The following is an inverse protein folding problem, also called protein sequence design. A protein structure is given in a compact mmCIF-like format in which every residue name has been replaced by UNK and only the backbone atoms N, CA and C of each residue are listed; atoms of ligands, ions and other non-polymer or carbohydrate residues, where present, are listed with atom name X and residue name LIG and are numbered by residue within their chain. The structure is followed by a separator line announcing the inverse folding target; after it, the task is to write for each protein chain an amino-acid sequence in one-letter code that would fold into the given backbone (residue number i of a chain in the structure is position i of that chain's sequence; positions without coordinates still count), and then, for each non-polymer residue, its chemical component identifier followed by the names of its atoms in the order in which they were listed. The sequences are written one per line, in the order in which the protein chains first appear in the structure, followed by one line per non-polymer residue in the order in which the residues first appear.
data_IF_907490837272
#
_entry.id   IF_907490837272
#
_cell.length_a   1.000
_cell.length_b   1.000
_cell.length_c   1.000
_cell.angle_alpha   90.00
_cell.angle_beta   90.00
_cell.angle_gamma   90.00
#
_symmetry.space_group_name_H-M   'P 1'
#
loop_
_entity.id
_entity.type
_entity.pdbx_description
1 polymer ?
#
# COMPACT_ATOMS: atom_id res chain seq x y z
N UNK A 1 31.30 34.02 16.96
CA UNK A 1 30.54 34.13 18.15
C UNK A 1 28.88 34.87 17.62
N UNK A 2 28.11 34.47 17.25
CA UNK A 2 26.80 35.54 16.47
C UNK A 2 26.27 36.30 17.89
N UNK A 3 26.21 37.50 17.14
CA UNK A 3 26.12 38.70 18.18
C UNK A 3 23.98 38.50 18.58
N UNK A 4 23.78 38.84 19.61
CA UNK A 4 22.45 38.75 19.97
C UNK A 4 21.14 38.76 18.73
N UNK A 5 21.18 39.89 18.15
CA UNK A 5 20.43 40.50 16.91
C UNK A 5 21.00 39.45 15.96
N UNK A 6 22.05 38.53 15.07
CA UNK A 6 21.61 37.73 14.83
C UNK A 6 21.57 36.19 14.71
N UNK A 7 21.33 35.73 16.13
CA UNK A 7 21.14 35.19 16.87
C UNK A 7 19.12 34.61 16.49
N UNK A 8 19.02 36.04 16.70
CA UNK A 8 17.36 36.31 16.92
C UNK A 8 17.03 36.14 15.31
N UNK A 9 17.71 36.89 14.23
CA UNK A 9 17.39 36.20 12.82
C UNK A 9 17.44 34.54 12.65
N UNK A 10 18.22 34.41 12.95
CA UNK A 10 18.68 32.91 12.66
C UNK A 10 17.48 32.34 13.09
N UNK A 11 17.36 32.06 14.41
CA UNK A 11 16.40 31.23 15.27
C UNK A 11 15.07 31.99 14.25
N UNK A 12 14.86 32.70 14.03
CA UNK A 12 12.93 34.08 13.29
C UNK A 12 13.64 32.69 11.81
N UNK A 13 14.36 32.53 11.25
CA UNK A 13 14.45 32.26 9.67
C UNK A 13 14.68 30.96 9.73
N UNK A 14 15.21 30.23 10.89
CA UNK A 14 14.68 28.43 11.25
C UNK A 14 13.59 28.69 11.09
N UNK A 15 12.72 29.07 12.03
CA UNK A 15 11.47 28.82 12.14
C UNK A 15 10.53 29.32 11.40
N UNK A 16 10.32 29.51 10.46
CA UNK A 16 9.76 30.16 9.07
C UNK A 16 9.82 28.74 8.11
N UNK A 17 10.75 28.04 8.24
CA UNK A 17 10.87 26.41 7.89
C UNK A 17 9.69 25.59 7.88
N UNK A 18 9.47 25.98 9.59
CA UNK A 18 8.36 24.58 9.88
C UNK A 18 7.22 24.35 9.01
N UNK A 19 6.95 23.72 9.30
CA UNK A 19 4.81 23.92 9.33
C UNK A 19 4.71 25.33 9.83
N UNK A 20 3.65 25.61 8.73
CA UNK A 20 2.68 26.93 9.52
C UNK A 20 2.27 27.26 10.96
N UNK A 21 1.35 25.77 10.64
CA UNK A 21 0.53 25.67 12.26
C UNK A 21 1.58 25.46 13.79
N UNK A 22 2.81 24.81 13.45
CA UNK A 22 3.92 25.19 14.20
C UNK A 22 4.44 26.38 14.71
N UNK A 23 4.89 27.39 13.57
CA UNK A 23 5.53 28.59 13.79
C UNK A 23 4.97 29.15 14.93
N UNK A 24 3.56 29.94 15.16
CA UNK A 24 3.25 30.30 16.43
C UNK A 24 3.59 29.64 17.80
N UNK A 25 3.98 28.58 17.72
CA UNK A 25 4.12 27.68 19.52
C UNK A 25 5.38 28.05 19.43
N UNK A 26 6.29 27.52 18.29
CA UNK A 26 7.55 27.69 18.37
C UNK A 26 8.71 29.16 18.52
N UNK A 27 7.56 30.02 18.21
CA UNK A 27 8.56 31.48 18.49
C UNK A 27 8.09 31.51 19.94
N UNK A 28 6.52 31.25 20.68
CA UNK A 28 6.45 31.48 22.01
C UNK A 28 7.31 30.28 23.00
N UNK A 29 8.09 29.26 22.27
CA UNK A 29 9.12 28.35 22.66
C UNK A 29 10.06 29.23 23.30
N UNK A 30 10.80 29.88 21.70
CA UNK A 30 11.85 30.54 21.78
C UNK A 30 11.84 31.82 22.34
N UNK A 31 11.13 32.49 23.15
CA UNK A 31 10.45 33.52 24.28
C UNK A 31 10.38 33.20 25.34
N UNK A 32 10.13 31.91 25.59
CA UNK A 32 10.93 31.56 26.89
C UNK A 32 12.00 31.39 27.83
N UNK A 33 12.67 30.98 26.89
CA UNK A 33 14.29 31.33 26.98
C UNK A 33 15.40 30.75 26.10
N UNK A 34 16.56 32.01 26.00
CA UNK A 34 17.58 31.69 25.08
C UNK A 34 17.77 30.48 24.77
N UNK A 35 17.99 29.54 25.55
CA UNK A 35 18.40 28.15 25.13
C UNK A 35 17.15 27.10 24.82
N UNK A 36 16.12 27.66 24.68
CA UNK A 36 14.87 26.96 23.90
C UNK A 36 15.11 27.42 22.58
N UNK A 37 15.44 28.65 22.24
CA UNK A 37 16.22 29.18 21.16
C UNK A 37 17.12 28.89 20.46
N UNK A 38 17.74 28.40 21.64
CA UNK A 38 19.06 27.80 20.73
C UNK A 38 18.69 26.41 20.32
N UNK A 39 17.60 25.15 20.68
CA UNK A 39 17.10 24.14 21.11
C UNK A 39 16.52 24.10 19.50
N UNK A 40 15.99 24.75 19.03
CA UNK A 40 15.11 24.91 17.57
C UNK A 40 16.72 24.76 16.58
N UNK A 41 17.63 25.46 16.89
CA UNK A 41 18.37 25.47 15.63
C UNK A 41 19.57 24.28 15.71
N UNK A 42 19.69 23.67 17.21
CA UNK A 42 20.37 22.45 17.34
C UNK A 42 19.65 21.15 17.19
N UNK A 43 18.10 21.15 17.36
CA UNK A 43 17.40 19.90 17.46
C UNK A 43 16.41 20.10 16.60
N UNK A 44 15.87 20.69 15.68
CA UNK A 44 14.81 20.78 15.20
C UNK A 44 14.02 20.04 15.42
N UNK A 45 13.96 18.39 15.57
CA UNK A 45 12.99 17.76 15.98
C UNK A 45 12.32 17.57 17.36
N UNK A 46 13.37 17.77 18.64
CA UNK A 46 12.72 18.14 19.84
C UNK A 46 12.70 19.51 20.29
N UNK A 47 12.64 20.34 19.23
CA UNK A 47 11.83 21.74 19.93
C UNK A 47 10.31 21.68 18.84
N UNK A 48 10.08 20.76 18.24
CA UNK A 48 9.01 20.80 17.27
C UNK A 48 8.29 19.98 18.39
N UNK A 49 8.77 18.88 18.58
CA UNK A 49 7.74 17.86 19.81
C UNK A 49 7.21 18.44 21.17
N UNK A 50 8.28 19.73 21.65
CA UNK A 50 7.96 20.21 23.18
C UNK A 50 6.78 21.67 22.11
N UNK A 51 7.38 22.07 21.28
CA UNK A 51 6.34 23.39 20.95
C UNK A 51 4.37 22.74 20.61
N UNK A 52 4.34 21.71 19.74
CA UNK A 52 2.96 20.56 19.96
C UNK A 52 2.02 19.95 20.57
N UNK A 53 3.46 19.97 21.41
CA UNK A 53 2.82 19.09 22.90
C UNK A 53 2.23 17.14 22.11
N UNK A 54 3.43 17.35 21.41
CA UNK A 54 2.77 15.96 20.68
C UNK A 54 3.21 14.26 21.45
N UNK A 55 3.77 14.93 22.86
CA UNK A 55 3.45 13.87 23.90
C UNK A 55 2.87 14.50 25.01
N UNK A 56 3.31 13.38 26.12
CA UNK A 56 2.49 13.80 27.35
C UNK A 56 3.17 14.85 28.07
N UNK A 57 2.26 15.68 28.81
CA UNK A 57 2.57 17.53 29.49
C UNK A 57 3.65 17.10 30.17
N UNK A 58 3.85 16.04 31.09
CA UNK A 58 4.94 15.65 32.09
C UNK A 58 6.42 15.45 31.65
N UNK A 59 6.28 14.56 30.56
CA UNK A 59 7.52 14.34 29.62
C UNK A 59 8.13 15.44 29.15
N UNK A 60 6.51 16.39 28.35
CA UNK A 60 6.83 17.93 27.71
C UNK A 60 7.70 18.55 28.99
N UNK A 61 7.24 18.83 29.77
CA UNK A 61 7.94 19.98 31.30
C UNK A 61 9.03 19.47 31.29
N UNK A 62 9.37 18.19 31.46
CA UNK A 62 10.78 17.91 32.07
C UNK A 62 11.79 18.33 31.28
N UNK A 63 11.77 17.65 29.59
CA UNK A 63 12.33 18.41 28.62
C UNK A 63 12.67 19.55 28.76
N UNK A 64 11.39 20.15 28.77
CA UNK A 64 11.90 22.02 29.03
C UNK A 64 12.75 22.29 30.17
N UNK A 65 12.69 21.79 31.45
CA UNK A 65 13.49 21.73 32.14
C UNK A 65 14.89 21.57 32.27
N UNK A 66 15.36 20.32 31.63
CA UNK A 66 16.58 20.09 31.13
C UNK A 66 16.95 20.76 30.33
N UNK A 67 16.42 21.43 29.06
CA UNK A 67 16.90 22.07 28.45
C UNK A 67 17.27 23.77 28.80
N UNK A 68 16.39 24.03 29.59
CA UNK A 68 16.97 25.59 30.54
C UNK A 68 18.10 25.76 31.27
N UNK A 69 18.22 24.49 32.00
CA UNK A 69 19.23 24.16 32.83
C UNK A 69 20.61 23.63 32.18
N UNK A 70 20.23 23.89 30.48
CA UNK A 70 21.53 23.62 29.81
C UNK A 70 21.89 22.27 29.74
N UNK A 71 21.16 20.93 30.02
CA UNK A 71 21.71 20.09 29.83
C UNK A 71 21.94 19.48 28.32
N UNK A 72 22.82 17.90 28.15
CA UNK A 72 23.05 17.76 26.83
C UNK A 72 21.53 17.52 26.16
N UNK A 73 21.95 17.83 24.37
CA UNK A 73 20.88 16.91 24.04
C UNK A 73 20.16 15.94 24.05
N UNK A 74 21.09 14.64 24.40
CA UNK A 74 20.82 13.52 24.52
C UNK A 74 19.98 14.01 25.91
N UNK A 75 19.78 14.82 26.95
CA UNK A 75 19.40 14.63 28.30
C UNK A 75 17.68 14.99 28.28
N UNK A 76 17.90 16.44 27.55
CA UNK A 76 16.62 16.91 26.60
C UNK A 76 15.69 15.91 25.60
N UNK A 77 16.25 15.02 24.94
CA UNK A 77 14.98 14.29 24.22
C UNK A 77 14.85 13.09 25.06
N UNK A 78 15.47 12.31 25.78
CA UNK A 78 15.20 11.45 27.00
C UNK A 78 13.98 11.09 26.98
N UNK A 79 13.15 12.27 27.81
CA UNK A 79 12.12 12.09 28.47
C UNK A 79 11.35 12.30 27.23
N UNK A 80 11.24 12.29 26.19
CA UNK A 80 10.66 12.34 25.59
C UNK A 80 10.50 11.15 24.41
N UNK A 81 11.89 10.28 24.66
CA UNK A 81 11.84 8.97 23.92
C UNK A 81 12.15 9.80 21.93
N UNK A 82 12.76 10.71 21.96
CA UNK A 82 13.61 10.84 21.05
C UNK A 82 14.73 10.59 20.16
N UNK A 83 14.98 9.56 18.99
CA UNK A 83 15.73 9.55 18.62
C UNK A 83 17.11 10.47 17.96
N UNK A 84 18.10 10.54 18.48
CA UNK A 84 18.86 11.65 18.41
C UNK A 84 19.32 11.51 16.93
N UNK A 85 18.92 10.91 15.89
CA UNK A 85 19.44 11.39 14.55
C UNK A 85 18.20 12.20 13.88
N UNK A 86 17.10 12.72 14.68
CA UNK A 86 16.41 13.72 14.09
C UNK A 86 17.25 15.19 14.40
N UNK A 87 18.35 15.18 15.26
CA UNK A 87 18.68 16.13 15.03
C UNK A 87 19.35 17.18 13.45
N UNK A 88 19.48 15.82 12.45
CA UNK A 88 19.76 16.18 11.34
C UNK A 88 18.62 16.22 9.79
N UNK A 89 17.79 16.25 10.37
CA UNK A 89 16.40 16.21 9.87
C UNK A 89 16.38 17.80 9.95
N UNK A 90 15.52 18.17 8.45
CA UNK A 90 15.34 19.33 7.99
C UNK A 90 14.08 19.85 8.67
N UNK A 91 13.46 21.04 9.31
CA UNK A 91 12.81 21.44 9.62
C UNK A 91 11.50 21.20 9.17
N UNK A 92 11.40 21.49 7.63
CA UNK A 92 10.40 21.30 7.03
C UNK A 92 9.32 19.88 6.67
N UNK A 93 10.90 18.61 7.45
CA UNK A 93 9.81 17.10 7.67
C UNK A 93 9.14 17.64 8.86
N UNK A 94 8.78 17.95 9.69
CA UNK A 94 7.72 18.51 11.12
C UNK A 94 6.47 18.72 10.56
N UNK A 95 5.95 17.70 10.61
CA UNK A 95 4.59 18.16 10.29
C UNK A 95 3.22 17.41 10.80
N UNK A 96 2.23 17.97 11.18
CA UNK A 96 1.23 17.08 12.22
C UNK A 96 1.83 16.45 13.60
N UNK A 97 1.94 15.77 13.76
CA UNK A 97 2.11 15.09 15.45
C UNK A 97 2.79 13.98 15.17
N UNK A 98 4.16 14.03 15.58
CA UNK A 98 5.39 12.84 15.84
C UNK A 98 4.49 11.84 16.67
N UNK A 99 5.21 10.54 15.42
CA UNK A 99 4.52 8.90 15.74
C UNK A 99 6.25 8.54 16.39
N UNK A 100 5.65 7.46 16.61
CA UNK A 100 7.17 6.20 17.00
C UNK A 100 8.14 6.41 16.29
N UNK A 101 9.64 6.10 16.74
CA UNK A 101 10.42 6.53 15.29
C UNK A 101 11.68 5.39 16.12
N UNK A 102 11.91 4.55 15.02
CA UNK A 102 13.12 3.63 15.05
C UNK A 102 14.35 4.39 15.54
N UNK A 103 15.23 4.03 16.59
CA UNK A 103 15.72 4.54 17.61
C UNK A 103 16.87 3.75 18.24
N UNK A 104 17.09 2.29 16.84
CA UNK A 104 18.31 1.28 17.03
C UNK A 104 19.38 1.84 16.39
N UNK A 105 20.67 1.63 17.28
CA UNK A 105 21.97 1.79 16.62
C UNK A 105 22.36 1.72 15.47
N UNK A 106 21.70 0.68 15.25
CA UNK A 106 22.36 0.63 13.22
C UNK A 106 21.49 1.29 12.46
N UNK A 107 20.40 1.88 12.70
CA UNK A 107 19.57 2.39 12.24
C UNK A 107 20.06 3.90 12.67
N UNK A 108 19.62 4.18 13.26
CA UNK A 108 20.64 5.65 13.64
C UNK A 108 21.86 6.14 12.82
N UNK A 109 22.71 5.17 12.62
CA UNK A 109 23.98 5.15 12.00
C UNK A 109 23.67 5.57 10.69
N UNK A 110 22.99 4.88 9.78
CA UNK A 110 22.80 4.42 8.76
C UNK A 110 21.39 5.78 8.10
N UNK A 111 20.56 5.98 8.81
CA UNK A 111 19.35 7.04 8.10
C UNK A 111 19.89 8.24 7.87
N UNK A 112 20.90 8.71 8.73
CA UNK A 112 21.18 10.14 8.41
C UNK A 112 21.73 10.17 7.19
N UNK A 113 22.46 9.65 6.13
CA UNK A 113 23.28 9.41 5.18
C UNK A 113 21.64 9.36 3.90
N UNK A 114 20.09 8.79 4.44
CA UNK A 114 19.23 8.94 3.89
C UNK A 114 18.15 9.86 3.96
N UNK A 115 18.40 10.99 4.81
CA UNK A 115 17.63 12.38 4.79
C UNK A 115 17.56 12.87 3.06
N UNK A 116 16.70 13.45 2.70
CA UNK A 116 16.47 13.98 1.48
C UNK A 116 17.41 15.16 1.49
N UNK A 117 17.49 15.63 0.71
CA UNK A 117 18.75 16.88 0.27
C UNK A 117 17.47 17.60 0.08
N UNK A 118 16.52 17.46 -0.86
CA UNK A 118 15.61 18.21 -0.71
C UNK A 118 14.64 18.63 -0.15
N UNK A 119 14.30 19.70 0.30
CA UNK A 119 13.14 19.98 1.87
C UNK A 119 11.70 19.80 1.85
N UNK A 120 11.47 19.78 0.00
CA UNK A 120 10.04 19.50 -0.12
C UNK A 120 9.63 17.86 0.05
N UNK A 121 10.45 17.01 0.08
CA UNK A 121 10.03 15.06 0.31
C UNK A 121 10.66 15.37 1.94
N UNK A 122 11.05 16.21 2.26
CA UNK A 122 11.43 15.28 3.69
C UNK A 122 10.56 15.37 4.85
N UNK A 123 8.89 16.20 4.77
CA UNK A 123 7.87 15.51 5.65
C UNK A 123 7.30 13.97 5.63
N UNK A 124 7.07 13.86 3.43
CA UNK A 124 6.66 12.44 3.44
C UNK A 124 7.58 11.37 3.30
N UNK A 125 9.32 11.95 3.37
CA UNK A 125 10.05 11.12 3.62
C UNK A 125 9.83 10.27 5.11
N UNK A 126 9.91 11.33 6.36
CA UNK A 126 10.18 11.00 7.73
C UNK A 126 8.62 10.45 7.91
N UNK A 127 7.54 10.39 7.32
CA UNK A 127 6.24 9.89 7.53
C UNK A 127 6.06 8.37 7.32
N UNK A 128 7.15 8.40 6.28
CA UNK A 128 7.07 6.68 5.80
C UNK A 128 8.20 5.88 6.49
N UNK A 129 9.60 7.08 6.63
CA UNK A 129 10.18 6.03 7.69
C UNK A 129 9.36 5.62 9.07
N UNK A 130 9.06 7.00 9.44
CA UNK A 130 7.98 6.10 10.92
C UNK A 130 7.39 5.00 10.66
N UNK A 131 6.10 4.83 9.29
CA UNK A 131 5.56 4.31 9.66
C UNK A 131 6.18 2.47 9.40
N UNK A 132 6.99 2.52 8.32
CA UNK A 132 7.87 1.66 7.80
C UNK A 132 8.46 0.71 8.96
N UNK A 133 8.72 1.58 9.85
CA UNK A 133 9.50 1.19 11.12
C UNK A 133 8.40 1.02 12.02
N UNK A 134 7.09 1.43 12.10
CA UNK A 134 6.18 0.60 12.80
C UNK A 134 5.40 -0.85 12.93
N UNK A 135 5.07 -0.63 11.34
CA UNK A 135 4.41 -1.39 10.67
C UNK A 135 5.69 -2.76 9.62
N UNK A 136 6.64 -2.37 9.72
CA UNK A 136 7.36 -3.63 9.51
C UNK A 136 8.79 -3.51 10.54
N UNK A 137 10.28 -3.39 10.32
CA UNK A 137 11.10 -3.18 11.18
C UNK A 137 11.83 -2.24 10.71
N UNK A 138 13.31 -2.36 11.81
CA UNK A 138 14.33 -1.05 11.21
C UNK A 138 14.84 -1.48 10.00
N UNK A 139 15.18 -2.47 9.81
CA UNK A 139 15.87 -2.45 7.81
C UNK A 139 14.95 -2.68 7.31
N UNK A 140 13.38 -2.62 7.43
CA UNK A 140 12.57 -2.30 5.81
C UNK A 140 12.30 -1.04 5.76
N UNK A 141 12.30 -0.09 7.54
CA UNK A 141 12.08 1.16 7.77
C UNK A 141 13.79 2.33 6.56
N UNK A 142 14.80 1.38 6.77
CA UNK A 142 15.94 1.89 5.95
C UNK A 142 15.59 1.63 4.36
N UNK A 143 15.41 0.50 4.08
CA UNK A 143 15.10 0.06 2.91
C UNK A 143 14.07 1.16 2.29
N UNK A 144 13.03 1.64 2.82
CA UNK A 144 12.51 2.55 2.58
C UNK A 144 12.83 3.90 2.19
N UNK A 145 13.50 4.43 3.33
CA UNK A 145 14.51 5.60 3.19
C UNK A 145 15.63 5.37 2.37
N UNK A 146 16.07 4.34 1.93
CA UNK A 146 16.93 4.23 0.64
C UNK A 146 15.99 4.04 -0.72
N UNK A 147 14.90 4.29 -1.16
CA UNK A 147 14.34 4.65 -2.07
C UNK A 147 14.03 5.89 -2.73
N UNK A 148 14.54 6.17 -3.71
CA UNK A 148 14.34 7.40 -4.36
C UNK A 148 12.82 7.68 -4.70
N UNK A 149 12.41 9.07 -4.28
CA UNK A 149 11.10 9.01 -4.48
C UNK A 149 9.94 8.31 -5.73
N UNK A 150 9.66 7.87 -5.74
CA UNK A 150 8.64 7.25 -6.88
C UNK A 150 7.35 7.21 -6.41
N UNK A 151 6.89 8.88 -5.51
CA UNK A 151 5.32 8.82 -5.38
C UNK A 151 5.15 10.34 -6.19
N UNK A 152 5.27 10.27 -7.70
CA UNK A 152 5.15 11.05 -8.46
C UNK A 152 4.14 12.09 -8.24
N UNK A 153 2.96 11.83 -7.85
CA UNK A 153 1.87 12.34 -7.15
C UNK A 153 2.13 12.61 -5.86
N UNK A 154 1.78 13.88 -5.12
CA UNK A 154 1.72 14.10 -3.59
C UNK A 154 0.30 13.34 -3.16
N UNK A 155 0.83 11.49 -2.68
CA UNK A 155 -0.02 11.03 -2.34
C UNK A 155 -0.44 11.12 -0.65
N UNK A 156 -1.49 11.95 0.02
CA UNK A 156 -1.33 12.19 1.20
C UNK A 156 -0.90 11.19 2.06
N UNK A 157 0.05 11.64 2.75
CA UNK A 157 0.80 11.08 3.69
C UNK A 157 0.30 9.71 4.09
N UNK A 158 -1.24 10.16 4.58
CA UNK A 158 -2.06 9.00 5.44
C UNK A 158 -2.51 7.79 4.33
N UNK A 159 -2.10 7.76 3.01
CA UNK A 159 -2.30 7.01 1.66
C UNK A 159 -1.45 6.57 0.88
N UNK A 160 0.19 6.24 1.31
CA UNK A 160 1.02 5.54 0.64
C UNK A 160 0.79 4.23 0.96
N UNK A 161 0.31 3.69 0.51
CA UNK A 161 -0.31 2.00 0.76
C UNK A 161 0.80 1.51 0.93
N UNK A 162 1.73 1.59 2.26
CA UNK A 162 3.01 0.69 2.63
C UNK A 162 2.82 -0.52 3.05
N UNK A 163 1.57 -0.53 4.00
CA UNK A 163 1.01 -1.77 4.90
C UNK A 163 1.29 -2.99 4.02
N UNK A 164 0.54 -3.51 3.03
CA UNK A 164 0.66 -4.27 2.22
C UNK A 164 2.25 -5.12 2.24
N UNK A 165 3.09 -3.74 2.03
CA UNK A 165 4.61 -4.44 1.53
C UNK A 165 5.34 -4.10 2.94
N UNK A 166 5.00 -3.88 4.16
CA UNK A 166 5.61 -3.98 5.35
C UNK A 166 4.88 -5.33 5.85
N UNK A 167 4.09 -5.68 5.78
CA UNK A 167 3.40 -6.85 6.19
C UNK A 167 4.15 -8.12 5.42
N UNK A 168 4.45 -7.96 4.07
CA UNK A 168 5.23 -8.98 3.30
C UNK A 168 6.61 -9.28 3.89
N UNK A 169 7.05 -7.91 3.91
CA UNK A 169 8.22 -7.59 4.75
C UNK A 169 8.80 -8.39 6.01
N UNK A 170 8.04 -7.93 7.01
CA UNK A 170 7.72 -8.49 8.34
C UNK A 170 7.29 -10.03 8.41
N UNK A 171 6.53 -10.64 7.64
CA UNK A 171 6.42 -11.92 7.29
C UNK A 171 7.57 -12.30 7.15
N UNK A 172 8.13 -12.05 6.09
CA UNK A 172 9.41 -12.66 5.24
C UNK A 172 10.65 -13.05 6.57
N UNK A 173 10.89 -11.79 7.77
CA UNK A 173 11.60 -12.10 8.40
C UNK A 173 11.53 -12.77 9.50
N UNK A 174 10.15 -12.90 9.98
CA UNK A 174 9.83 -12.98 11.77
C UNK A 174 8.89 -14.41 11.44
N UNK A 175 7.94 -14.37 10.31
CA UNK A 175 6.66 -15.03 10.06
C UNK A 175 7.24 -16.58 10.27
N UNK A 176 6.35 -17.04 11.25
CA UNK A 176 6.22 -18.37 11.55
C UNK A 176 4.76 -18.82 10.76
N UNK A 177 4.05 -19.87 10.67
CA UNK A 177 2.46 -20.23 10.48
C UNK A 177 1.83 -19.81 8.81
N UNK A 178 0.69 -20.04 8.86
CA UNK A 178 0.42 -19.81 7.52
C UNK A 178 0.18 -18.68 6.65
N UNK A 179 1.23 -17.69 7.06
CA UNK A 179 0.56 -16.94 6.40
C UNK A 179 2.30 -16.25 5.25
N UNK A 180 3.40 -16.68 6.32
CA UNK A 180 4.98 -17.00 6.17
C UNK A 180 4.69 -17.99 4.56
N UNK A 181 3.89 -19.78 5.04
CA UNK A 181 4.19 -20.65 4.35
C UNK A 181 3.60 -20.17 2.82
N UNK A 182 2.99 -18.97 2.48
CA UNK A 182 2.53 -18.70 1.33
C UNK A 182 3.40 -17.40 0.39
N UNK A 183 4.80 -17.12 1.01
CA UNK A 183 5.74 -16.22 0.85
C UNK A 183 6.56 -17.42 -0.42
N UNK A 184 6.27 -17.12 -1.61
CA UNK A 184 7.21 -17.97 -2.70
C UNK A 184 8.52 -17.17 -2.15
N UNK A 185 9.08 -15.97 -2.20
CA UNK A 185 10.05 -15.26 -2.03
C UNK A 185 10.15 -14.22 -1.44
N UNK A 186 10.84 -14.63 -0.19
CA UNK A 186 10.84 -13.51 1.06
C UNK A 186 11.78 -12.20 0.49
N UNK A 187 11.02 -11.28 1.39
CA UNK A 187 11.56 -10.20 1.10
C UNK A 187 12.74 -10.07 1.52
N UNK A 188 14.06 -8.92 0.99
CA UNK A 188 15.37 -8.82 1.32
C UNK A 188 15.58 -7.54 1.25
N UNK A 189 16.75 -7.08 2.10
CA UNK A 189 17.27 -5.37 1.65
C UNK A 189 17.75 -5.01 0.33
N UNK A 190 18.04 -6.28 -0.40
CA UNK A 190 18.96 -5.81 -1.68
C UNK A 190 17.68 -6.09 -2.82
N UNK A 191 16.46 -6.24 -2.50
CA UNK A 191 15.39 -6.28 -3.41
C UNK A 191 15.34 -4.86 -4.08
N UNK A 192 14.59 -5.07 -5.57
CA UNK A 192 14.25 -3.41 -5.90
C UNK A 192 13.16 -3.11 -5.42
N UNK A 193 12.56 -2.10 -5.55
CA UNK A 193 10.92 -1.59 -5.32
C UNK A 193 9.97 -2.43 -6.06
N UNK A 194 10.10 -2.75 -7.18
CA UNK A 194 9.57 -3.21 -8.34
C UNK A 194 9.12 -4.91 -7.97
N UNK A 195 10.59 -5.28 -7.64
CA UNK A 195 10.56 -6.85 -7.46
C UNK A 195 9.72 -7.08 -6.31
N UNK A 196 9.69 -6.04 -5.33
CA UNK A 196 9.63 -6.54 -3.87
C UNK A 196 7.76 -6.01 -3.77
N UNK A 197 7.34 -5.02 -4.61
CA UNK A 197 5.68 -4.92 -4.92
C UNK A 197 4.66 -6.00 -5.58
N UNK A 198 5.72 -6.43 -6.67
CA UNK A 198 4.87 -7.66 -7.34
C UNK A 198 5.13 -9.13 -6.16
N UNK A 199 6.34 -9.85 -5.67
CA UNK A 199 6.24 -10.33 -4.75
C UNK A 199 5.18 -9.98 -3.47
N UNK A 200 4.80 -9.21 -3.34
CA UNK A 200 3.78 -8.74 -1.86
C UNK A 200 2.48 -8.86 -2.65
N UNK A 201 2.28 -8.56 -3.79
CA UNK A 201 0.93 -8.60 -4.56
C UNK A 201 0.65 -10.29 -5.38
N UNK A 202 1.06 -11.12 -5.07
CA UNK A 202 1.37 -12.57 -5.50
C UNK A 202 1.02 -13.19 -4.01
N UNK A 203 1.91 -12.88 -3.28
CA UNK A 203 1.66 -13.32 -1.61
C UNK A 203 0.15 -13.08 -1.03
N UNK A 204 -0.22 -11.29 -1.23
CA UNK A 204 -2.09 -11.46 -1.06
C UNK A 204 -2.93 -11.96 -1.98
N UNK A 205 -2.31 -12.48 -2.98
CA UNK A 205 -3.32 -13.26 -4.28
C UNK A 205 -3.45 -14.48 -3.21
N UNK A 206 -2.34 -14.89 -3.10
CA UNK A 206 -2.27 -16.02 -2.29
C UNK A 206 -2.96 -16.64 -1.00
N UNK A 207 -3.29 -15.51 -0.57
CA UNK A 207 -3.61 -15.16 1.41
C UNK A 207 -5.56 -15.28 0.88
N UNK A 208 -5.60 -14.20 -0.10
CA UNK A 208 -7.09 -13.96 -0.68
C UNK A 208 -7.77 -15.29 -1.62
N UNK A 209 -7.17 -16.04 -1.82
CA UNK A 209 -7.35 -17.59 -2.29
C UNK A 209 -8.08 -18.34 -1.36
N UNK A 210 -7.72 -17.96 -0.15
CA UNK A 210 -8.35 -18.81 0.98
C UNK A 210 -9.53 -18.32 1.77
N UNK A 211 -9.88 -16.71 1.26
CA UNK A 211 -11.05 -16.43 1.81
C UNK A 211 -11.82 -16.51 0.84
N UNK A 212 -11.62 -16.45 -0.40
CA UNK A 212 -12.39 -16.77 -1.15
C UNK A 212 -13.42 -17.70 -0.93
N UNK A 213 -14.69 -17.79 -1.36
CA UNK A 213 -15.29 -18.57 -0.71
C UNK A 213 -15.31 -20.31 -2.05
N UNK A 214 -14.16 -21.63 -1.11
CA UNK A 214 -13.86 -22.42 -1.97
C UNK A 214 -15.72 -22.55 -2.36
N UNK A 215 -15.69 -23.02 -3.92
CA UNK A 215 -17.41 -23.35 -4.25
C UNK A 215 -17.32 -24.67 -3.92
N UNK A 216 -18.35 -25.05 -3.53
CA UNK A 216 -18.60 -26.64 -3.84
C UNK A 216 -18.25 -26.70 -5.29
N UNK A 217 -18.18 -27.68 -6.10
CA UNK A 217 -17.96 -28.12 -7.18
C UNK A 217 -19.39 -27.95 -7.93
N UNK A 218 -20.12 -26.83 -7.62
CA UNK A 218 -20.97 -26.50 -8.21
C UNK A 218 -20.57 -25.86 -9.83
N UNK A 219 -21.23 -26.91 -10.68
CA UNK A 219 -20.98 -26.83 -12.22
C UNK A 219 -22.13 -25.48 -12.50
N UNK A 220 -22.36 -25.14 -13.69
CA UNK A 220 -23.18 -23.72 -14.10
C UNK A 220 -24.58 -23.82 -13.82
N UNK A 221 -24.87 -22.97 -12.17
CA UNK A 221 -26.14 -23.78 -11.60
C UNK A 221 -27.02 -23.03 -12.18
N UNK A 222 -27.41 -21.30 -12.84
CA UNK A 222 -28.13 -20.44 -13.21
C UNK A 222 -28.06 -20.59 -14.84
N UNK A 223 -26.82 -20.23 -15.22
CA UNK A 223 -26.61 -19.34 -16.41
C UNK A 223 -26.45 -21.04 -17.39
N UNK A 224 -26.43 -22.34 -16.70
CA UNK A 224 -26.81 -23.34 -17.64
C UNK A 224 -28.02 -24.17 -18.44
N UNK A 225 -28.99 -23.57 -17.29
CA UNK A 225 -30.68 -23.98 -17.43
C UNK A 225 -31.28 -23.31 -18.53
N UNK A 226 -30.88 -22.37 -19.10
CA UNK A 226 -31.47 -22.19 -21.04
C UNK A 226 -30.47 -22.82 -21.73
N UNK A 227 -30.91 -24.42 -21.99
CA UNK A 227 -30.55 -25.14 -23.06
C UNK A 227 -31.38 -24.51 -24.18
N UNK A 228 -30.61 -23.56 -24.99
CA UNK A 228 -31.18 -23.94 -26.52
C UNK A 228 -29.69 -23.45 -27.26
N UNK A 229 -29.63 -24.56 -28.29
CA UNK A 229 -28.44 -24.68 -29.76
C UNK A 229 -27.31 -24.84 -28.75
N UNK A 230 -26.70 -25.54 -29.50
CA UNK A 230 -24.74 -26.08 -29.40
C UNK A 230 -24.02 -26.70 -28.24
N UNK A 231 -24.61 -26.64 -26.79
CA UNK A 231 -24.47 -26.84 -25.58
C UNK A 231 -22.75 -25.77 -25.36
N UNK A 232 -22.81 -24.53 -26.29
CA UNK A 232 -21.81 -23.72 -25.52
C UNK A 232 -22.05 -22.56 -24.33
N UNK A 233 -21.05 -22.02 -23.53
CA UNK A 233 -21.21 -21.39 -22.58
C UNK A 233 -19.98 -20.65 -22.24
N UNK A 234 -20.78 -19.40 -21.53
CA UNK A 234 -19.36 -18.55 -21.36
C UNK A 234 -18.75 -18.85 -19.81
N UNK A 235 -17.61 -18.17 -19.54
CA UNK A 235 -17.33 -18.18 -18.28
C UNK A 235 -16.33 -16.95 -18.14
N UNK A 236 -16.55 -16.30 -17.14
CA UNK A 236 -15.82 -14.64 -16.79
C UNK A 236 -14.42 -15.19 -16.70
N UNK A 237 -13.27 -14.41 -16.83
CA UNK A 237 -12.12 -14.68 -16.15
C UNK A 237 -12.18 -13.49 -15.19
N UNK A 238 -11.84 -13.13 -14.27
CA UNK A 238 -12.10 -12.49 -13.38
C UNK A 238 -10.50 -11.70 -12.65
N UNK A 239 -9.56 -12.61 -13.20
CA UNK A 239 -8.13 -11.84 -12.19
C UNK A 239 -6.97 -12.84 -13.16
N UNK A 240 -5.76 -12.30 -12.72
CA UNK A 240 -4.53 -12.80 -13.34
C UNK A 240 -4.34 -14.44 -13.29
N UNK A 241 -5.00 -15.19 -12.44
CA UNK A 241 -4.81 -16.54 -12.54
C UNK A 241 -4.95 -17.21 -13.47
N UNK A 242 -6.34 -16.94 -13.76
CA UNK A 242 -7.52 -17.61 -14.51
C UNK A 242 -7.37 -16.92 -15.25
N UNK A 243 -6.68 -15.84 -16.38
CA UNK A 243 -6.33 -15.49 -17.00
C UNK A 243 -5.12 -16.61 -17.88
N UNK A 244 -3.85 -16.62 -16.78
CA UNK A 244 -2.87 -17.13 -17.38
C UNK A 244 -3.22 -18.87 -17.63
N UNK A 245 -4.51 -19.47 -17.07
CA UNK A 245 -4.74 -21.07 -16.99
C UNK A 245 -5.44 -21.02 -18.32
N UNK A 246 -6.27 -19.76 -19.25
CA UNK A 246 -7.51 -19.62 -19.99
C UNK A 246 -5.55 -19.50 -21.28
N UNK A 247 -4.88 -18.55 -20.64
CA UNK A 247 -3.59 -18.46 -21.69
C UNK A 247 -2.86 -19.80 -22.25
N UNK A 248 -2.36 -20.41 -21.08
CA UNK A 248 -1.95 -21.86 -21.06
C UNK A 248 -2.78 -22.75 -21.96
N UNK A 249 -3.78 -23.10 -21.71
CA UNK A 249 -4.60 -24.11 -22.03
C UNK A 249 -5.05 -23.55 -23.63
N UNK A 250 -5.10 -22.45 -24.08
CA UNK A 250 -5.63 -22.07 -24.80
C UNK A 250 -4.28 -21.61 -26.36
N UNK A 251 -3.63 -21.57 -25.60
CA UNK A 251 -2.11 -21.27 -26.47
C UNK A 251 -1.46 -19.84 -26.62
N UNK A 252 -2.53 -18.89 -26.07
CA UNK A 252 -2.57 -17.52 -26.45
C UNK A 252 -1.74 -16.69 -24.78
N UNK A 253 -1.55 -15.10 -25.62
CA UNK A 253 -1.00 -13.74 -24.24
C UNK A 253 -2.04 -13.44 -23.26
N UNK A 254 -3.50 -14.01 -23.30
CA UNK A 254 -4.29 -13.29 -22.67
C UNK A 254 -4.22 -12.74 -21.51
N UNK A 255 -3.00 -14.44 -20.24
CA UNK A 255 -2.38 -13.74 -19.46
C UNK A 255 -1.93 -12.38 -18.74
N UNK A 256 -1.40 -11.59 -19.82
CA UNK A 256 -0.78 -10.40 -19.79
C UNK A 256 -2.12 -9.09 -19.84
N UNK A 257 -3.08 -9.40 -19.99
CA UNK A 257 -4.60 -8.49 -19.77
C UNK A 257 -4.69 -8.32 -18.25
N UNK A 258 -3.99 -9.45 -17.43
CA UNK A 258 -4.91 -9.22 -16.01
C UNK A 258 -4.84 -7.82 -15.72
N UNK A 259 -4.20 -6.65 -16.03
CA UNK A 259 -4.29 -5.50 -15.77
C UNK A 259 -5.39 -4.50 -15.98
N UNK A 260 -5.53 -5.09 -17.40
CA UNK A 260 -7.09 -4.23 -18.27
C UNK A 260 -7.76 -4.63 -17.27
N UNK A 261 -8.38 -6.24 -17.16
CA UNK A 261 -9.49 -6.82 -16.70
C UNK A 261 -9.67 -6.22 -15.34
N UNK A 262 -8.62 -6.10 -14.55
CA UNK A 262 -8.30 -5.71 -12.75
C UNK A 262 -8.98 -3.49 -12.87
N UNK A 263 -8.47 -3.21 -14.42
CA UNK A 263 -9.13 -1.73 -14.10
C UNK A 263 -10.38 -1.58 -14.51
N UNK A 264 -10.84 -3.00 -15.34
CA UNK A 264 -12.12 -2.88 -15.66
C UNK A 264 -12.35 -1.83 -17.29
N UNK A 265 -10.82 -1.79 -17.85
CA UNK A 265 -10.78 -1.66 -19.19
C UNK A 265 -11.45 -2.65 -20.42
N UNK A 266 -10.94 -3.82 -19.64
CA UNK A 266 -11.82 -4.69 -20.59
C UNK A 266 -12.38 -6.02 -19.50
N UNK A 267 -13.69 -6.79 -20.24
CA UNK A 267 -13.76 -8.15 -19.82
C UNK A 267 -13.91 -9.12 -20.88
N UNK A 268 -13.00 -10.42 -19.94
CA UNK A 268 -12.63 -11.41 -20.79
C UNK A 268 -13.19 -13.09 -20.43
N UNK A 269 -13.58 -13.65 -21.06
CA UNK A 269 -14.81 -14.46 -21.14
C UNK A 269 -14.09 -15.87 -22.42
N UNK A 270 -14.14 -17.16 -21.32
CA UNK A 270 -13.72 -18.52 -21.84
C UNK A 270 -14.96 -19.21 -22.30
N UNK A 271 -15.21 -19.28 -23.99
CA UNK A 271 -16.37 -20.21 -24.27
C UNK A 271 -16.25 -21.47 -24.07
N UNK A 272 -17.08 -22.33 -24.09
CA UNK A 272 -16.55 -23.92 -23.47
C UNK A 272 -17.91 -24.84 -23.91
N UNK A 273 -17.50 -25.55 -24.55
CA UNK A 273 -18.06 -26.72 -25.10
C UNK A 273 -17.86 -27.94 -23.86
N UNK A 274 -18.54 -28.07 -23.06
CA UNK A 274 -18.85 -28.94 -21.32
C UNK A 274 -17.35 -28.43 -21.12
N UNK A 275 -16.46 -28.64 -20.53
CA UNK A 275 -15.25 -28.96 -20.12
C UNK A 275 -13.92 -28.12 -21.49
N UNK A 276 -14.47 -28.33 -22.38
CA UNK A 276 -13.19 -27.84 -23.43
C UNK A 276 -13.77 -26.64 -23.79
N UNK A 277 -12.38 -25.80 -23.70
CA UNK A 277 -12.49 -24.44 -24.27
C UNK A 277 -12.10 -24.03 -25.67
N UNK A 278 -13.12 -23.61 -25.83
CA UNK A 278 -13.33 -23.41 -27.80
C UNK A 278 -12.89 -22.00 -28.00
N UNK A 279 -12.95 -21.32 -27.69
CA UNK A 279 -12.69 -19.48 -27.80
C UNK A 279 -12.36 -19.04 -26.12
N UNK A 280 -11.67 -17.45 -26.61
CA UNK A 280 -11.64 -16.40 -25.44
C UNK A 280 -11.75 -15.52 -26.33
N UNK A 281 -12.96 -14.52 -25.26
CA UNK A 281 -13.10 -13.57 -26.01
C UNK A 281 -13.04 -12.20 -25.22
N UNK A 282 -12.70 -11.18 -25.44
CA UNK A 282 -12.54 -9.54 -25.18
C UNK A 282 -13.54 -8.63 -25.30
N UNK A 283 -14.50 -8.54 -24.42
CA UNK A 283 -15.40 -7.07 -24.99
C UNK A 283 -14.80 -5.93 -23.78
N UNK A 284 -15.38 -4.83 -24.64
CA UNK A 284 -14.78 -3.19 -24.05
C UNK A 284 -16.18 -2.52 -24.32
N UNK A 285 -16.19 -1.16 -23.47
CA UNK A 285 -17.69 -0.42 -22.98
C UNK A 285 -17.22 0.75 -24.37
N UNK A 286 -18.17 0.80 -25.21
CA UNK A 286 -18.05 2.16 -25.66
C UNK A 286 -19.06 3.17 -25.27
N UNK A 287 -18.22 3.65 -24.93
CA UNK A 287 -18.49 4.98 -23.45
C UNK A 287 -19.59 5.80 -24.25
N UNK A 288 -19.68 6.13 -25.58
CA UNK A 288 -20.54 6.80 -26.06
C UNK A 288 -21.93 6.51 -26.66
N UNK A 289 -22.26 5.25 -27.35
CA UNK A 289 -22.87 4.57 -27.53
C UNK A 289 -23.36 3.60 -25.95
N UNK A 290 -22.87 3.69 -25.10
CA UNK A 290 -23.06 2.99 -23.81
C UNK A 290 -23.42 1.51 -23.61
N UNK A 291 -22.49 0.38 -24.66
CA UNK A 291 -22.81 -0.51 -24.95
C UNK A 291 -21.60 -1.22 -25.25
N UNK A 292 -21.58 -2.25 -25.20
CA UNK A 292 -20.45 -3.10 -25.08
C UNK A 292 -20.24 -4.24 -26.24
N UNK A 293 -18.72 -3.73 -26.96
CA UNK A 293 -18.71 -4.52 -27.95
C UNK A 293 -17.42 -5.42 -28.09
N UNK A 294 -17.66 -6.68 -29.30
CA UNK A 294 -16.46 -7.70 -29.12
C UNK A 294 -15.19 -7.01 -29.28
N UNK A 295 -14.38 -6.86 -28.83
CA UNK A 295 -12.95 -6.30 -29.40
C UNK A 295 -11.98 -7.54 -30.18
N UNK A 296 -12.23 -8.90 -29.22
CA UNK A 296 -11.68 -10.13 -29.75
C UNK A 296 -12.14 -11.23 -29.60
N UNK A 297 -12.15 -12.15 -30.27
CA UNK A 297 -12.66 -13.80 -30.73
C UNK A 297 -11.78 -14.28 -30.93
N UNK A 298 -10.95 -15.44 -30.01
CA UNK A 298 -10.44 -16.44 -30.95
C UNK A 298 -10.52 -17.59 -30.38
N UNK A 299 -9.89 -18.75 -31.28
CA UNK A 299 -9.96 -20.20 -30.36
C UNK A 299 -8.56 -20.26 -30.28
N UNK A 300 -7.74 -21.75 -30.10
CA UNK A 300 -7.32 -21.87 -29.88
C UNK A 300 -5.89 -21.69 -30.63
N UNK A 301 -4.72 -20.85 -30.13
CA UNK A 301 -3.33 -20.80 -30.66
C UNK A 301 -3.58 -18.99 -31.94
N UNK A 302 -4.76 -18.72 -31.30
CA UNK A 302 -5.21 -17.10 -31.69
C UNK A 302 -5.91 -17.55 -33.37
N UNK A 303 -6.20 -18.96 -33.73
CA UNK A 303 -7.27 -19.51 -34.54
C UNK A 303 -8.74 -18.53 -34.63
N UNK A 304 -9.46 -18.33 -36.23
CA UNK A 304 -10.24 -18.32 -35.92
C UNK A 304 -11.41 -19.08 -35.50
N UNK A 305 -12.64 -18.40 -35.38
CA UNK A 305 -13.47 -19.38 -34.52
C UNK A 305 -14.45 -19.92 -35.19
N UNK A 306 -14.95 -20.75 -35.52
CA UNK A 306 -16.61 -21.16 -36.12
C UNK A 306 -17.57 -20.53 -36.11
N UNK A 307 -18.64 -20.26 -37.20
CA UNK A 307 -19.41 -19.73 -37.45
C UNK A 307 -20.27 -19.48 -36.30
N UNK A 308 -20.81 -20.79 -35.86
CA UNK A 308 -21.86 -20.98 -34.13
C UNK A 308 -20.77 -20.50 -32.83
N UNK A 309 -19.78 -20.64 -32.99
CA UNK A 309 -19.14 -19.63 -31.58
C UNK A 309 -19.44 -18.39 -31.79
N UNK A 310 -19.27 -17.66 -32.99
CA UNK A 310 -19.31 -16.18 -33.19
C UNK A 310 -20.48 -15.98 -33.58
N UNK A 311 -21.58 -16.59 -33.51
CA UNK A 311 -23.19 -15.87 -33.73
C UNK A 311 -23.72 -16.05 -32.32
N UNK A 312 -23.36 -17.21 -31.02
CA UNK A 312 -23.67 -17.64 -30.32
C UNK A 312 -22.73 -16.10 -29.03
N UNK A 313 -21.36 -15.57 -29.79
CA UNK A 313 -20.78 -14.76 -29.03
C UNK A 313 -21.38 -12.86 -29.05
N UNK A 314 -22.27 -13.07 -30.62
CA UNK A 314 -22.90 -11.96 -30.49
C UNK A 314 -23.94 -11.31 -30.49
N UNK A 315 -24.79 -12.75 -30.39
CA UNK A 315 -26.10 -13.16 -29.85
C UNK A 315 -25.92 -13.04 -28.31
N UNK A 316 -25.08 -13.10 -27.78
CA UNK A 316 -24.43 -12.83 -26.15
C UNK A 316 -24.95 -11.80 -26.05
N UNK A 317 -23.36 -10.66 -26.20
CA UNK A 317 -23.11 -9.38 -26.39
C UNK A 317 -24.38 -8.70 -26.61
N UNK A 318 -25.57 -8.76 -28.27
CA UNK A 318 -26.25 -8.04 -28.30
C UNK A 318 -27.10 -7.97 -27.23
N UNK A 319 -27.62 -9.13 -26.31
CA UNK A 319 -28.33 -9.73 -25.15
C UNK A 319 -28.79 -8.65 -24.24
N UNK A 320 -27.28 -8.12 -24.10
CA UNK A 320 -26.81 -7.29 -23.06
C UNK A 320 -26.14 -5.91 -22.79
N UNK A 321 -26.41 -5.71 -24.33
CA UNK A 321 -25.81 -4.07 -24.67
C UNK A 321 -26.67 -3.37 -23.67
N UNK A 322 -27.61 -3.61 -23.44
CA UNK A 322 -28.50 -2.56 -22.22
C UNK A 322 -27.52 -2.33 -20.94
N UNK A 323 -27.17 -3.37 -20.32
CA UNK A 323 -26.09 -3.25 -19.13
C UNK A 323 -25.65 -4.50 -18.77
N UNK A 324 -24.21 -4.98 -19.43
CA UNK A 324 -23.30 -6.05 -19.17
C UNK A 324 -22.69 -6.07 -17.69
N UNK A 325 -22.79 -5.00 -17.03
CA UNK A 325 -22.74 -4.94 -15.55
C UNK A 325 -23.73 -6.34 -14.84
N UNK A 326 -24.88 -6.15 -14.95
CA UNK A 326 -25.86 -6.66 -14.29
C UNK A 326 -25.57 -8.29 -14.83
N UNK A 327 -24.85 -8.42 -15.75
CA UNK A 327 -24.22 -9.93 -15.85
C UNK A 327 -23.36 -10.47 -14.82
N UNK A 328 -22.54 -9.64 -14.51
CA UNK A 328 -21.73 -9.54 -13.33
C UNK A 328 -22.09 -9.97 -11.87
N UNK A 329 -23.10 -8.93 -12.01
CA UNK A 329 -24.42 -8.96 -10.46
C UNK A 329 -24.63 -10.63 -10.94
N UNK A 330 -24.23 -11.45 -10.11
CA UNK A 330 -25.10 -12.42 -9.27
C UNK A 330 -24.25 -12.29 -8.15
N UNK A 331 -25.15 -11.66 -6.94
CA UNK A 331 -24.58 -11.11 -5.78
C UNK A 331 -23.28 -10.85 -5.50
N UNK A 332 -23.54 -9.39 -4.22
CA UNK A 332 -22.25 -9.71 -3.91
C UNK A 332 -21.60 -10.59 -2.99
N UNK A 333 -20.55 -11.30 -4.02
CA UNK A 333 -19.76 -12.56 -2.92
C UNK A 333 -18.45 -11.69 -2.62
N UNK A 334 -19.31 -11.32 -1.31
CA UNK A 334 -18.39 -10.46 -0.01
C UNK A 334 -16.89 -11.59 -0.03
N UNK A 335 -16.39 -10.94 0.31
CA UNK A 335 -15.42 -12.08 1.12
C UNK A 335 -15.75 -12.44 2.12
N UNK A 336 -15.64 -14.17 2.32
CA UNK A 336 -16.40 -14.83 3.29
C UNK A 336 -14.92 -15.24 4.82
N UNK A 337 -14.36 -14.04 4.93
CA UNK A 337 -13.77 -14.05 6.08
C UNK A 337 -13.85 -14.60 7.31
N UNK A 338 -13.66 -15.96 7.48
CA UNK A 338 -13.43 -16.79 8.83
C UNK A 338 -12.75 -16.10 9.59
N UNK A 339 -13.52 -15.32 10.75
CA UNK A 339 -12.54 -14.69 11.89
C UNK A 339 -11.37 -15.20 12.30
N UNK A 340 -11.86 -16.76 12.48
CA UNK A 340 -10.62 -17.92 13.45
C UNK A 340 -9.69 -17.83 12.07
N UNK A 341 -9.83 -17.93 10.90
CA UNK A 341 -8.58 -18.38 9.94
C UNK A 341 -8.22 -17.04 9.61
N UNK A 342 -8.34 -15.45 9.81
CA UNK A 342 -8.22 -14.54 9.46
C UNK A 342 -7.26 -13.78 10.67
N UNK A 343 -7.40 -14.96 11.96
CA UNK A 343 -6.56 -14.72 13.02
C UNK A 343 -5.56 -15.46 13.14
N UNK A 344 -5.48 -17.06 13.12
CA UNK A 344 -4.53 -17.60 12.45
C UNK A 344 -3.59 -16.82 11.52
N UNK A 345 -4.00 -16.27 10.45
CA UNK A 345 -2.69 -15.83 9.73
C UNK A 345 -1.81 -14.61 10.11
N UNK A 346 -3.06 -13.95 11.06
CA UNK A 346 -2.13 -12.56 10.93
C UNK A 346 -2.30 -12.40 12.62
N UNK A 347 -2.41 -13.27 13.63
CA UNK A 347 -2.02 -13.32 15.17
C UNK A 347 -0.47 -12.96 14.86
N UNK A 348 0.47 -13.93 14.07
CA UNK A 348 2.07 -13.16 14.50
C UNK A 348 2.26 -11.90 14.43
N UNK A 349 2.25 -11.48 13.51
CA UNK A 349 2.24 -9.90 13.25
C UNK A 349 1.07 -8.71 14.65
N UNK A 350 0.00 -9.13 14.43
CA UNK A 350 -0.46 -8.40 15.73
C UNK A 350 -0.68 -8.62 17.01
N UNK A 351 0.17 -9.78 17.38
CA UNK A 351 1.00 -9.86 19.03
C UNK A 351 2.53 -8.99 18.95
N UNK A 352 2.82 -8.85 17.67
CA UNK A 352 4.15 -7.84 17.40
C UNK A 352 3.90 -6.25 17.19
N UNK A 353 3.34 -5.96 16.42
CA UNK A 353 2.64 -4.99 15.73
C UNK A 353 1.19 -4.21 16.07
N UNK A 354 -0.12 -5.07 16.57
CA UNK A 354 -1.06 -4.86 17.04
C UNK A 354 -2.21 -5.21 15.56
N UNK A 355 -3.57 -4.83 15.58
CA UNK A 355 -4.64 -5.33 14.76
C UNK A 355 -4.77 -4.19 14.00
N UNK A 356 -3.96 -2.91 14.02
CA UNK A 356 -4.50 -1.33 13.31
C UNK A 356 -4.54 -1.60 11.52
N UNK A 357 -6.13 -1.71 10.98
CA UNK A 357 -6.00 -2.19 9.61
C UNK A 357 -5.66 -3.46 9.45
N UNK A 358 -6.32 -4.33 10.30
CA UNK A 358 -5.98 -5.73 9.96
C UNK A 358 -7.27 -6.51 10.49
N UNK A 359 -8.61 -5.57 10.60
CA UNK A 359 -9.71 -6.17 11.32
C UNK A 359 -10.44 -7.36 10.42
N UNK A 360 -10.75 -8.46 10.95
CA UNK A 360 -11.19 -9.71 10.25
C UNK A 360 -12.94 -9.10 9.48
N UNK A 361 -12.45 -8.70 8.82
CA UNK A 361 -13.64 -8.39 7.64
C UNK A 361 -12.97 -8.06 6.45
N UNK A 362 -13.77 -8.17 5.43
CA UNK A 362 -13.92 -8.49 3.95
C UNK A 362 -13.41 -6.86 3.56
N UNK A 363 -13.50 -5.78 4.13
CA UNK A 363 -13.07 -4.63 3.55
C UNK A 363 -11.68 -4.84 3.83
N UNK A 364 -10.96 -4.94 5.04
CA UNK A 364 -9.66 -5.23 5.15
C UNK A 364 -8.79 -5.94 4.13
N UNK A 365 -9.24 -7.21 4.02
CA UNK A 365 -8.51 -7.95 2.36
C UNK A 365 -8.82 -7.32 1.34
N UNK A 366 -9.62 -6.70 1.04
CA UNK A 366 -10.10 -5.55 0.05
C UNK A 366 -9.22 -4.20 -0.33
N UNK A 367 -8.89 -3.66 0.40
CA UNK A 367 -7.62 -2.67 0.82
C UNK A 367 -6.70 -3.22 0.80
N UNK A 368 -6.26 -4.04 1.43
CA UNK A 368 -4.78 -4.50 1.05
C UNK A 368 -4.56 -5.06 -0.14
N UNK A 369 -5.36 -5.67 -0.70
CA UNK A 369 -5.01 -5.88 -2.15
C UNK A 369 -5.40 -4.71 -3.03
N UNK A 370 -6.28 -3.46 -2.77
CA UNK A 370 -6.07 -2.09 -3.49
C UNK A 370 -4.99 -1.58 -3.54
N UNK A 371 -4.59 -1.33 -2.13
CA UNK A 371 -3.25 -0.88 -1.49
C UNK A 371 -2.03 -1.59 -2.29
N UNK A 372 -2.04 -3.36 -2.60
CA UNK A 372 -0.81 -3.61 -3.26
C UNK A 372 -0.82 -2.90 -4.78
N UNK A 373 -1.75 -3.28 -5.16
CA UNK A 373 -1.97 -2.82 -7.16
C UNK A 373 -1.41 -1.21 -7.19
N UNK A 374 -1.91 -0.14 -5.87
CA UNK A 374 -1.22 0.64 -5.85
C UNK A 374 0.03 0.86 -6.01
N UNK A 375 0.81 -0.06 -5.39
CA UNK A 375 2.48 -0.15 -5.11
C UNK A 375 3.21 -0.38 -6.26
N UNK A 376 2.29 -1.16 -7.41
CA UNK A 376 2.88 -1.53 -8.35
C UNK A 376 2.72 -0.46 -9.40
N UNK A 377 1.95 0.62 -9.42
CA UNK A 377 1.75 1.75 -10.50
C UNK A 377 2.64 2.44 -10.34
N UNK A 378 2.99 2.48 -9.00
CA UNK A 378 3.61 3.97 -8.88
C UNK A 378 5.63 3.85 -8.81
N UNK A 379 5.81 2.54 -9.62
CA UNK A 379 7.23 1.90 -9.81
C UNK A 379 7.46 2.85 -11.24
#
# INVERSE_FOLDING_TARGET
MLTKSEKEKAIAHQIARFERSARRRLRKLAGLSPRLGDLILSFPGAAFAIATNSFDPDRTGEAVRRARDGLSLRDVAQPLGLPMWLKRVPPEAFAGRLSSLPDGEKFARQIAGRIPQNPAYASCWLNWVSFAGTAGDEDFALWIAAQKPPFVRAVPINQVPLRPLALFAWFSIHGQGPARELIEKPWQPSMRFETATEATRRWLDSIASRFRPQRPRRGPGRYSRQRKAAGLRMVPLRNGSQLRDEGRAMNHCVGTYAHLVASGECLIFSLRTGENRVATMEIRQNRELKAFYIVQLQGPGNVRVPAEVSNFAGAWVERYTADPATALVTDDEEFMVNPAAWHQLFEPYAAAKGWTGLEAEPASLEKLLVEADLLSHTG
#
